data_IF_530378028836
#
_entry.id   IF_530378028836
#
_cell.length_a   1.000
_cell.length_b   1.000
_cell.length_c   1.000
_cell.angle_alpha   90.00
_cell.angle_beta   90.00
_cell.angle_gamma   90.00
#
_symmetry.space_group_name_H-M   'P 1'
#
loop_
_entity.id
_entity.type
_entity.pdbx_description
1 polymer ?
#
# COMPACT_ATOMS: atom_id res chain seq x y z
N UNK A 1 13.09 -38.40 14.22
CA UNK A 1 13.35 -37.23 14.85
C UNK A 1 11.87 -36.40 14.36
N UNK A 2 11.39 -36.02 15.33
CA UNK A 2 9.88 -34.77 14.22
C UNK A 2 10.33 -33.82 14.44
N UNK A 3 9.63 -33.38 12.92
CA UNK A 3 10.15 -32.02 12.23
C UNK A 3 9.16 -31.32 13.01
N UNK A 4 10.22 -29.97 13.87
CA UNK A 4 9.66 -28.86 14.77
C UNK A 4 9.01 -28.32 13.24
N UNK A 5 8.26 -28.01 12.92
CA UNK A 5 7.92 -26.66 11.78
C UNK A 5 6.89 -25.57 12.72
N UNK A 6 7.73 -24.76 12.39
CA UNK A 6 7.57 -23.60 13.54
C UNK A 6 6.58 -23.07 13.28
N UNK A 7 5.07 -23.37 14.55
CA UNK A 7 3.68 -22.27 14.84
C UNK A 7 4.42 -20.49 15.28
N UNK A 8 5.59 -20.52 15.22
CA UNK A 8 5.94 -18.73 15.42
C UNK A 8 5.97 -18.45 13.58
N UNK A 9 6.25 -19.46 12.34
CA UNK A 9 6.62 -18.42 11.12
C UNK A 9 5.24 -18.72 10.38
N UNK A 10 4.44 -19.46 11.14
CA UNK A 10 2.93 -19.76 10.33
C UNK A 10 2.23 -17.99 11.07
N UNK A 11 2.35 -18.13 11.65
CA UNK A 11 1.61 -16.89 13.03
C UNK A 11 1.90 -15.33 12.14
N UNK A 12 3.20 -15.48 11.85
CA UNK A 12 3.58 -14.24 11.15
C UNK A 12 3.41 -14.54 9.66
N UNK A 13 3.45 -15.32 9.18
CA UNK A 13 3.05 -14.87 7.28
C UNK A 13 1.22 -14.66 7.66
N UNK A 14 0.11 -15.68 8.65
CA UNK A 14 -0.68 -14.95 8.44
C UNK A 14 -1.45 -13.25 8.57
N UNK A 15 -0.56 -12.87 9.80
CA UNK A 15 -0.14 -11.50 10.17
C UNK A 15 -0.40 -10.65 9.04
N UNK A 16 0.94 -11.20 8.41
CA UNK A 16 1.22 -10.01 7.00
C UNK A 16 0.50 -10.26 5.86
N UNK A 17 -0.06 -11.86 5.39
CA UNK A 17 -1.53 -11.44 4.39
C UNK A 17 -2.36 -10.48 4.81
N UNK A 18 -3.10 -10.96 6.30
CA UNK A 18 -4.03 -9.99 6.72
C UNK A 18 -3.94 -8.59 6.48
N UNK A 19 -2.43 -8.16 6.74
CA UNK A 19 -1.80 -6.69 6.54
C UNK A 19 -2.05 -6.32 5.14
N UNK A 20 -1.63 -7.01 4.39
CA UNK A 20 -1.68 -7.05 3.18
C UNK A 20 -2.79 -6.80 2.26
N UNK A 21 -4.04 -7.47 2.70
CA UNK A 21 -5.71 -7.46 2.86
C UNK A 21 -6.26 -6.04 2.84
N UNK A 22 -5.81 -5.96 4.41
CA UNK A 22 -5.92 -4.48 4.48
C UNK A 22 -5.69 -3.44 4.00
N UNK A 23 -4.89 -2.98 3.66
CA UNK A 23 -3.73 -2.05 2.67
C UNK A 23 -4.58 -2.38 0.70
N UNK A 24 -4.58 -3.24 0.82
CA UNK A 24 -5.43 -3.66 -0.86
C UNK A 24 -6.84 -3.17 -1.14
N UNK A 25 -7.90 -2.86 0.31
CA UNK A 25 -9.07 -2.64 0.52
C UNK A 25 -9.04 -0.67 0.42
N UNK A 26 -8.18 -1.09 1.39
CA UNK A 26 -7.71 0.82 1.91
C UNK A 26 -7.39 1.60 0.30
N UNK A 27 -6.40 0.80 -0.51
CA UNK A 27 -6.34 1.36 -1.87
C UNK A 27 -7.37 0.50 -3.11
N UNK A 28 -8.44 0.54 -2.82
CA UNK A 28 -9.44 0.26 -3.83
C UNK A 28 -9.99 1.85 -3.97
N UNK A 29 -10.00 2.18 -3.30
CA UNK A 29 -11.29 3.24 -3.23
C UNK A 29 -10.13 4.77 -3.97
N UNK A 30 -9.37 5.07 -3.70
CA UNK A 30 -8.52 6.00 -4.31
C UNK A 30 -6.80 6.27 -3.89
N UNK A 31 -6.04 5.84 -5.04
CA UNK A 31 -4.40 6.54 -4.67
C UNK A 31 -4.43 7.20 -3.19
N UNK A 32 -3.50 6.16 -2.73
CA UNK A 32 -2.90 6.65 -0.98
C UNK A 32 -1.48 7.29 -1.23
N UNK A 33 -0.51 8.45 -0.65
CA UNK A 33 0.61 8.33 -0.10
C UNK A 33 1.29 7.41 1.18
N UNK A 34 2.74 7.38 0.94
CA UNK A 34 3.03 6.25 2.26
C UNK A 34 2.60 6.80 3.19
N UNK A 35 2.89 8.28 3.90
CA UNK A 35 2.73 8.64 4.98
C UNK A 35 1.00 8.49 5.32
N UNK A 36 0.22 8.63 3.96
CA UNK A 36 -1.67 8.68 4.88
C UNK A 36 -1.44 6.82 5.19
N UNK A 37 -0.85 5.94 4.06
CA UNK A 37 -1.34 4.39 4.28
C UNK A 37 -0.52 4.22 5.44
N UNK A 38 0.51 4.53 6.50
CA UNK A 38 0.97 4.71 7.36
C UNK A 38 0.73 5.08 8.32
N UNK A 39 -0.27 6.04 8.11
CA UNK A 39 -1.04 6.75 9.83
C UNK A 39 -2.04 6.02 9.61
N UNK A 40 -3.07 5.61 8.65
CA UNK A 40 -4.04 4.72 8.72
C UNK A 40 -3.87 3.61 9.04
N UNK A 41 -2.38 2.88 9.10
CA UNK A 41 -2.59 1.68 9.27
C UNK A 41 -2.07 1.23 10.79
N UNK A 42 -1.73 2.57 11.06
CA UNK A 42 -0.90 2.93 12.84
C UNK A 42 -2.83 2.83 13.65
N UNK A 43 -3.57 3.20 12.90
CA UNK A 43 -5.41 3.49 13.43
C UNK A 43 -5.95 2.46 13.40
N UNK A 44 -5.72 1.32 13.00
CA UNK A 44 -6.32 -0.30 12.58
C UNK A 44 -5.84 -1.08 13.55
N UNK A 45 -4.00 -0.85 13.68
CA UNK A 45 -3.17 -2.15 14.70
C UNK A 45 -3.06 -1.50 15.76
N UNK A 46 -3.03 -2.88 16.88
CA UNK A 46 -1.77 -2.34 18.02
C UNK A 46 -0.70 -1.70 17.71
N UNK A 47 0.07 -0.89 18.11
CA UNK A 47 1.11 0.02 17.45
C UNK A 47 2.34 -1.12 18.33
N UNK A 48 2.18 -2.45 18.26
CA UNK A 48 3.26 -3.08 18.99
C UNK A 48 3.70 -4.02 17.61
N UNK A 49 2.59 -4.22 16.85
CA UNK A 49 2.55 -4.83 15.58
C UNK A 49 2.51 -3.79 14.57
N UNK A 50 2.77 -2.83 14.41
CA UNK A 50 3.00 -2.03 13.50
C UNK A 50 4.45 -2.38 12.59
N UNK A 51 4.08 -2.60 11.18
CA UNK A 51 5.13 -2.27 10.28
C UNK A 51 6.42 -1.73 10.39
N UNK A 52 7.62 -1.96 10.59
CA UNK A 52 8.78 -1.37 10.57
C UNK A 52 9.11 -0.78 9.38
N UNK A 53 8.77 -1.30 8.13
CA UNK A 53 8.84 -0.76 6.95
C UNK A 53 7.82 -1.37 5.97
N UNK A 54 6.78 -0.07 6.13
CA UNK A 54 5.59 -0.40 5.05
C UNK A 54 6.11 0.05 3.52
N UNK A 55 6.75 0.36 3.03
CA UNK A 55 7.43 0.92 2.08
C UNK A 55 7.68 -0.98 1.23
N UNK A 56 8.57 -1.39 1.77
CA UNK A 56 8.70 -2.64 1.79
C UNK A 56 7.72 -4.00 1.39
N UNK A 57 6.54 -3.52 2.41
CA UNK A 57 5.55 -4.25 2.28
C UNK A 57 4.81 -4.29 1.35
N UNK A 58 4.56 -2.92 0.64
CA UNK A 58 4.14 -2.28 -0.42
C UNK A 58 4.76 -2.96 -1.65
N UNK A 59 6.13 -3.16 -1.67
CA UNK A 59 6.84 -3.39 -2.87
C UNK A 59 6.93 -5.00 -3.11
N UNK A 60 6.71 -6.01 -2.10
CA UNK A 60 6.65 -7.28 -2.25
C UNK A 60 5.11 -7.66 -2.77
N UNK A 61 4.01 -6.80 -2.88
CA UNK A 61 2.40 -7.00 -3.05
C UNK A 61 2.36 -6.89 -4.63
N UNK A 62 2.26 -7.85 -5.03
CA UNK A 62 1.79 -7.63 -6.83
C UNK A 62 0.37 -7.03 -7.21
N UNK A 63 -0.59 -6.81 -6.45
CA UNK A 63 -1.76 -6.15 -6.37
C UNK A 63 -1.86 -5.02 -5.98
N UNK A 64 -0.35 -4.55 -5.41
CA UNK A 64 -0.38 -2.48 -5.54
C UNK A 64 0.79 -2.61 -6.42
N UNK A 65 0.88 -1.26 -6.86
CA UNK A 65 1.13 -0.21 -8.06
C UNK A 65 1.85 1.36 -7.14
N UNK A 66 3.34 1.35 -7.29
CA UNK A 66 3.81 2.50 -7.27
C UNK A 66 3.31 2.74 -8.33
N UNK A 67 2.24 4.36 -8.16
CA UNK A 67 2.27 5.22 -9.23
C UNK A 67 2.41 6.50 -9.52
N UNK A 68 3.16 6.93 -8.43
CA UNK A 68 4.04 8.05 -8.46
C UNK A 68 4.37 8.51 -7.24
N UNK A 69 4.88 10.04 -7.31
CA UNK A 69 5.55 10.61 -6.27
C UNK A 69 4.79 11.65 -5.89
N UNK A 70 3.91 12.14 -4.85
CA UNK A 70 3.50 13.95 -4.27
C UNK A 70 4.94 14.60 -3.76
N UNK A 71 4.79 15.56 -3.98
CA UNK A 71 5.81 16.95 -3.40
C UNK A 71 4.66 17.56 -2.42
N UNK A 72 4.91 17.95 -1.26
CA UNK A 72 4.14 19.19 -0.52
C UNK A 72 4.73 20.77 -1.15
N UNK A 73 4.10 20.56 -2.10
CA UNK A 73 4.25 22.33 -2.64
C UNK A 73 4.08 23.28 -1.86
N UNK A 74 4.43 23.81 -1.27
CA UNK A 74 4.77 24.81 -0.15
C UNK A 74 6.11 25.96 0.26
N UNK A 75 6.37 24.47 0.86
CA UNK A 75 7.42 24.60 1.88
C UNK A 75 9.18 23.95 2.17
N UNK A 76 10.09 24.80 1.97
CA UNK A 76 11.78 24.13 1.24
C UNK A 76 11.53 23.14 0.30
N UNK A 77 12.52 23.33 -0.26
CA UNK A 77 13.46 22.33 -1.34
C UNK A 77 13.60 20.89 -0.79
N UNK A 78 13.98 20.57 0.46
CA UNK A 78 14.34 19.96 1.06
C UNK A 78 13.97 18.77 1.66
N UNK A 79 12.53 18.73 1.45
CA UNK A 79 11.37 17.38 1.88
C UNK A 79 11.60 16.43 0.35
N UNK A 80 12.28 14.82 0.91
CA UNK A 80 12.00 14.31 -0.24
C UNK A 80 10.64 13.72 -0.79
N UNK A 81 10.18 13.72 -2.01
CA UNK A 81 9.32 13.51 -2.31
C UNK A 81 8.48 12.28 -2.31
N UNK A 82 7.40 12.45 -1.54
CA UNK A 82 6.32 11.01 -1.08
C UNK A 82 5.94 10.01 -2.15
N UNK A 83 6.25 8.56 -2.11
CA UNK A 83 5.49 8.03 -2.85
C UNK A 83 4.33 7.53 -2.98
N UNK A 84 3.63 7.45 -4.13
CA UNK A 84 2.01 7.43 -3.77
C UNK A 84 1.89 5.82 -4.42
N UNK A 85 0.68 5.53 -4.31
CA UNK A 85 0.21 3.61 -4.19
C UNK A 85 -0.84 3.57 -4.88
N UNK A 86 -1.59 2.18 -5.31
CA UNK A 86 -2.94 2.55 -5.83
C UNK A 86 -2.72 0.94 -6.01
N UNK A 87 -4.03 0.21 -5.90
CA UNK A 87 -4.63 -1.50 -6.17
C UNK A 87 -4.51 -1.09 -7.57
N UNK A 88 -3.95 -2.56 -8.01
CA UNK A 88 -4.58 -2.78 -9.07
C UNK A 88 -5.69 -3.10 -10.30
N UNK A 89 -6.47 -2.94 -9.09
CA UNK A 89 -8.36 -3.00 -9.42
C UNK A 89 -8.87 -1.61 -9.33
N UNK A 90 -7.82 -0.39 -8.90
CA UNK A 90 -8.24 1.03 -9.03
C UNK A 90 -7.86 1.29 -10.57
N UNK A 91 -6.36 0.92 -10.83
CA UNK A 91 -5.88 1.50 -12.07
C UNK A 91 -6.13 1.18 -13.28
N UNK A 92 -6.84 -0.93 -13.01
CA UNK A 92 -7.92 -0.75 -14.29
C UNK A 92 -8.66 -0.11 -14.51
N UNK A 93 -9.84 0.24 -13.61
CA UNK A 93 -10.70 1.01 -13.29
C UNK A 93 -10.58 2.61 -14.12
N UNK A 94 -9.68 3.02 -13.48
CA UNK A 94 -9.18 4.67 -13.85
C UNK A 94 -8.83 4.70 -15.36
N UNK A 95 -7.72 4.15 -15.91
CA UNK A 95 -7.55 3.52 -17.43
C UNK A 95 -8.50 3.44 -18.12
N UNK A 96 -9.23 2.77 -17.83
CA UNK A 96 -10.71 2.53 -18.97
C UNK A 96 -11.73 3.64 -18.69
N UNK A 97 -11.94 4.29 -18.11
CA UNK A 97 -12.50 5.11 -18.22
C UNK A 97 -11.60 6.64 -18.75
N UNK A 98 -10.44 6.70 -18.81
CA UNK A 98 -9.37 7.87 -19.57
C UNK A 98 -9.23 7.30 -20.76
N UNK A 99 -9.70 6.30 -21.09
CA UNK A 99 -9.64 5.88 -22.55
C UNK A 99 -11.01 5.98 -23.27
N UNK A 100 -12.55 5.94 -22.68
CA UNK A 100 -13.49 6.37 -23.19
C UNK A 100 -13.32 7.73 -23.08
N UNK A 101 -13.04 8.78 -22.21
CA UNK A 101 -13.58 9.86 -22.47
C UNK A 101 -12.63 10.38 -23.49
N UNK A 102 -11.13 10.39 -24.12
CA UNK A 102 -10.56 10.57 -25.50
C UNK A 102 -11.20 10.16 -26.69
N UNK A 103 -12.51 8.72 -26.68
CA UNK A 103 -13.01 8.71 -27.99
C UNK A 103 -14.19 9.27 -28.37
N UNK A 104 -14.76 10.32 -27.58
CA UNK A 104 -15.49 11.22 -27.41
C UNK A 104 -15.56 12.70 -27.20
N UNK A 105 -14.06 12.96 -28.03
CA UNK A 105 -13.42 14.67 -27.55
C UNK A 105 -13.13 14.56 -29.56
#
# INVERSE_FOLDING_TARGET
MLSGRNETEDETEMNSQNLRELIRNYLSERPRNTIEISTWLSSQIDPTNSPVDITSILEADDQIVRIGTVRKSGMRRSESPVSEWASNTWVKHHERKRSEQRKES
#
